data_IF_102472350937
#
_entry.id   IF_102472350937
#
_cell.length_a   1.000
_cell.length_b   1.000
_cell.length_c   1.000
_cell.angle_alpha   90.00
_cell.angle_beta   90.00
_cell.angle_gamma   90.00
#
_symmetry.space_group_name_H-M   'P 1'
#
loop_
_entity.id
_entity.type
_entity.pdbx_description
1 polymer ?
#
# COMPACT_ATOMS: atom_id res chain seq x y z
N UNK A 1 0.45 -6.45 -41.18
CA UNK A 1 2.15 -6.50 -41.24
C UNK A 1 2.59 -5.05 -41.07
N UNK A 2 2.63 -4.69 -39.52
CA UNK A 2 4.07 -3.97 -39.09
C UNK A 2 4.07 -4.20 -37.81
N UNK A 3 5.84 -4.54 -37.86
CA UNK A 3 7.05 -4.85 -37.21
C UNK A 3 6.79 -3.62 -36.01
N UNK A 4 6.65 -3.29 -34.81
CA UNK A 4 7.50 -2.49 -34.03
C UNK A 4 8.67 -2.95 -33.68
N UNK A 5 9.77 -2.13 -34.02
CA UNK A 5 10.89 -2.41 -33.82
C UNK A 5 11.19 -1.72 -32.09
N UNK A 6 11.53 -2.42 -30.71
CA UNK A 6 11.86 -2.30 -30.00
C UNK A 6 13.28 -2.07 -29.80
N UNK A 7 13.53 -0.54 -29.59
CA UNK A 7 15.20 -0.31 -29.61
C UNK A 7 15.39 -0.05 -28.29
N UNK A 8 16.05 -0.91 -27.16
CA UNK A 8 16.94 -0.81 -26.27
C UNK A 8 18.03 -0.70 -26.05
N UNK A 9 18.68 0.77 -26.17
CA UNK A 9 20.06 0.98 -25.94
C UNK A 9 20.12 1.62 -24.36
N UNK A 10 20.65 1.02 -23.88
CA UNK A 10 21.03 0.53 -22.44
C UNK A 10 22.24 1.20 -22.62
N UNK A 11 22.93 2.02 -22.64
CA UNK A 11 24.47 2.78 -22.77
C UNK A 11 24.93 2.63 -20.97
N UNK A 12 25.72 1.58 -20.74
CA UNK A 12 26.19 1.19 -19.26
C UNK A 12 27.69 1.64 -19.53
N UNK A 13 27.98 2.67 -19.48
CA UNK A 13 29.24 3.34 -18.76
C UNK A 13 29.92 2.99 -17.93
N UNK A 14 30.64 1.57 -18.05
CA UNK A 14 31.48 1.29 -17.09
C UNK A 14 32.79 2.99 -16.55
N UNK A 15 33.09 3.37 -15.92
CA UNK A 15 33.86 4.41 -15.37
C UNK A 15 34.76 3.29 -14.77
N UNK A 16 36.25 2.47 -15.55
CA UNK A 16 37.37 2.55 -14.87
C UNK A 16 38.49 3.28 -14.09
N UNK A 17 38.24 4.03 -12.71
CA UNK A 17 39.02 4.52 -12.69
C UNK A 17 40.18 3.94 -12.21
N UNK A 18 41.30 4.14 -12.93
CA UNK A 18 43.08 3.40 -12.31
C UNK A 18 43.41 4.79 -11.44
N UNK A 19 43.24 3.89 -9.75
CA UNK A 19 43.86 3.88 -9.17
C UNK A 19 45.56 3.91 -8.94
N UNK A 20 46.03 5.27 -9.49
CA UNK A 20 47.52 5.38 -9.07
C UNK A 20 48.14 5.10 -8.22
N UNK A 21 49.06 4.32 -7.56
CA UNK A 21 49.93 3.65 -6.51
C UNK A 21 50.82 5.05 -7.21
N UNK A 22 50.69 5.92 -5.84
CA UNK A 22 52.26 6.72 -5.65
C UNK A 22 53.43 6.32 -4.58
N UNK A 23 54.44 5.30 -5.15
CA UNK A 23 55.20 5.17 -4.04
C UNK A 23 56.10 6.29 -3.66
N UNK A 24 56.18 6.63 -2.52
CA UNK A 24 56.88 7.76 -1.51
C UNK A 24 57.98 6.52 -0.86
N UNK A 25 59.03 7.16 -1.26
CA UNK A 25 60.14 6.84 -0.99
C UNK A 25 60.56 7.12 0.85
N UNK A 26 60.63 6.37 1.53
CA UNK A 26 62.01 6.88 3.04
C UNK A 26 62.42 7.65 3.43
N UNK A 27 62.22 8.27 3.93
CA UNK A 27 62.39 9.08 4.71
C UNK A 27 62.60 8.72 6.62
N UNK A 28 63.81 8.39 7.06
CA UNK A 28 63.93 7.56 8.39
C UNK A 28 64.08 8.67 9.32
N UNK A 29 62.75 9.54 10.04
CA UNK A 29 62.94 10.34 11.11
C UNK A 29 62.14 9.45 12.29
N UNK A 30 62.85 9.10 13.18
CA UNK A 30 62.22 8.38 14.67
C UNK A 30 61.37 9.29 15.26
N UNK A 31 59.27 9.67 14.97
CA UNK A 31 58.97 10.34 15.17
C UNK A 31 57.30 9.40 15.23
N UNK A 32 57.51 8.37 16.46
CA UNK A 32 56.02 7.25 16.78
C UNK A 32 55.36 8.03 16.39
N UNK A 33 54.30 8.12 15.03
CA UNK A 33 52.82 8.44 14.66
C UNK A 33 52.44 7.17 15.59
N UNK A 34 51.43 7.57 16.81
CA UNK A 34 49.79 7.17 17.67
C UNK A 34 49.33 6.59 15.98
N UNK A 35 48.85 5.43 16.04
CA UNK A 35 48.19 4.83 14.92
C UNK A 35 46.68 5.63 14.91
N UNK A 36 46.61 5.96 13.78
CA UNK A 36 44.98 6.85 13.41
C UNK A 36 44.05 5.66 13.63
N UNK A 37 43.36 5.78 14.46
CA UNK A 37 42.27 5.08 14.47
C UNK A 37 41.29 4.57 13.26
N UNK A 38 41.36 3.72 12.60
CA UNK A 38 41.19 3.79 11.57
C UNK A 38 39.42 3.69 11.15
N UNK A 39 39.21 4.55 10.37
CA UNK A 39 37.96 5.49 10.02
C UNK A 39 37.19 3.99 9.28
N UNK A 40 36.96 3.28 10.42
CA UNK A 40 35.76 2.10 9.94
C UNK A 40 34.90 3.14 8.82
N UNK A 41 35.17 2.70 7.83
CA UNK A 41 34.46 2.63 6.36
C UNK A 41 33.00 1.62 6.97
N UNK A 42 32.35 2.23 7.05
CA UNK A 42 31.09 1.78 7.14
C UNK A 42 30.36 1.21 5.90
N UNK A 43 30.27 -0.01 5.58
CA UNK A 43 30.09 -0.52 4.07
C UNK A 43 28.51 -0.09 4.25
N UNK A 44 27.51 0.19 3.46
CA UNK A 44 26.33 0.46 3.63
C UNK A 44 25.69 -0.85 3.78
N UNK A 45 25.05 -1.13 4.89
CA UNK A 45 23.97 -2.09 4.94
C UNK A 45 23.33 -1.81 4.33
N UNK A 46 23.31 -3.41 3.59
CA UNK A 46 22.47 -3.49 1.86
C UNK A 46 20.29 -3.04 2.38
N UNK A 47 20.28 -2.12 2.02
CA UNK A 47 18.56 -2.13 2.55
C UNK A 47 17.58 -3.19 1.68
N UNK A 48 17.18 -3.71 2.62
CA UNK A 48 16.08 -4.55 2.08
C UNK A 48 14.90 -3.91 1.57
N UNK A 49 14.23 -4.39 1.00
CA UNK A 49 12.88 -4.54 0.29
C UNK A 49 11.98 -4.88 0.01
N UNK A 50 10.82 -4.46 0.58
CA UNK A 50 9.80 -5.64 0.53
C UNK A 50 8.66 -5.15 -0.44
N UNK A 51 7.68 -6.44 -0.99
CA UNK A 51 6.48 -5.87 -1.92
C UNK A 51 5.73 -6.34 -1.63
N UNK A 52 4.23 -5.59 -1.60
CA UNK A 52 2.78 -5.93 -1.27
C UNK A 52 2.59 -5.49 -2.91
N UNK A 53 1.82 -6.56 -3.45
CA UNK A 53 1.15 -6.03 -4.47
C UNK A 53 -0.45 -7.07 -4.65
N UNK A 54 -1.35 -6.51 -5.16
CA UNK A 54 -2.75 -7.11 -4.92
C UNK A 54 -3.35 -6.48 -5.87
N UNK A 55 -4.41 -6.81 -6.10
CA UNK A 55 -5.79 -6.78 -7.08
C UNK A 55 -6.86 -5.98 -6.62
N UNK A 56 -7.47 -5.32 -7.07
CA UNK A 56 -8.97 -4.96 -6.58
C UNK A 56 -9.94 -5.22 -7.76
N UNK A 57 -11.09 -6.29 -7.46
CA UNK A 57 -11.89 -6.54 -8.09
C UNK A 57 -12.99 -5.96 -7.38
N UNK A 58 -14.48 -6.25 -8.79
CA UNK A 58 -15.89 -6.64 -7.90
C UNK A 58 -16.82 -7.19 -8.78
N UNK A 59 -17.31 -7.71 -8.79
CA UNK A 59 -18.14 -9.85 -9.43
C UNK A 59 -16.86 -9.87 -10.62
N UNK A 60 -15.85 -10.23 -10.26
CA UNK A 60 -14.47 -10.46 -11.27
C UNK A 60 -13.86 -9.67 -12.26
N UNK A 61 -14.59 -8.67 -11.85
CA UNK A 61 -14.07 -7.19 -13.10
C UNK A 61 -13.05 -6.36 -12.61
N UNK A 62 -11.60 -6.37 -13.18
CA UNK A 62 -10.78 -4.90 -12.36
C UNK A 62 -11.45 -4.14 -12.10
N UNK A 63 -10.77 -3.42 -10.78
CA UNK A 63 -11.82 -1.63 -10.82
C UNK A 63 -10.79 -0.88 -10.50
N UNK A 64 -10.46 -0.04 -11.51
CA UNK A 64 -9.75 1.11 -11.84
C UNK A 64 -9.98 1.94 -10.81
N UNK A 65 -9.46 2.84 -10.31
CA UNK A 65 -9.35 4.27 -9.64
C UNK A 65 -9.46 3.77 -8.00
N UNK A 66 -9.49 2.54 -7.72
CA UNK A 66 -9.76 2.05 -6.33
C UNK A 66 -8.86 2.63 -5.11
N UNK A 67 -9.21 3.18 -3.66
CA UNK A 67 -8.06 3.54 -3.44
C UNK A 67 -7.94 2.20 -2.08
N UNK A 68 -6.41 1.95 -2.08
CA UNK A 68 -6.06 1.15 -1.12
C UNK A 68 -5.45 1.71 -0.36
N UNK A 69 -5.43 1.61 1.17
CA UNK A 69 -4.64 2.09 2.03
C UNK A 69 -3.83 0.64 3.07
N UNK A 70 -2.90 0.83 2.98
CA UNK A 70 -1.35 0.11 3.42
C UNK A 70 -0.89 0.77 4.68
N UNK A 71 -1.15 0.43 5.69
CA UNK A 71 -0.72 0.68 7.25
C UNK A 71 -1.53 2.41 7.05
N UNK A 72 -0.27 3.28 7.43
CA UNK A 72 -0.83 4.57 7.17
C UNK A 72 -1.14 5.60 5.37
N UNK A 73 -0.43 4.44 4.90
CA UNK A 73 -0.28 5.17 3.60
C UNK A 73 -1.51 5.01 2.41
N UNK A 74 -1.53 5.62 1.52
CA UNK A 74 -2.66 5.74 0.43
C UNK A 74 -2.29 5.49 -1.00
N UNK A 75 -2.62 4.38 -1.87
CA UNK A 75 -2.58 4.39 -2.85
C UNK A 75 -3.79 4.24 -3.60
N UNK A 76 -4.05 3.94 -5.44
CA UNK A 76 -4.65 3.84 -6.39
C UNK A 76 -4.69 2.95 -7.32
N UNK A 77 -5.57 1.86 -7.66
CA UNK A 77 -5.39 0.52 -8.47
C UNK A 77 -5.46 1.44 -10.06
N UNK A 78 -4.59 0.92 -10.85
CA UNK A 78 -4.52 0.82 -12.15
C UNK A 78 -5.79 0.41 -13.04
N UNK A 79 -5.63 0.53 -14.30
CA UNK A 79 -6.62 0.09 -14.75
C UNK A 79 -6.92 -1.25 -15.31
N UNK A 80 -5.97 -2.22 -14.56
CA UNK A 80 -6.24 -3.66 -14.74
C UNK A 80 -6.73 -4.33 -13.12
N UNK A 81 -6.83 -2.67 -12.00
CA UNK A 81 -7.45 -3.16 -10.60
C UNK A 81 -5.90 -3.33 -9.75
N UNK A 82 -5.04 -3.52 -10.34
CA UNK A 82 -3.74 -3.15 -9.45
C UNK A 82 -2.84 -2.53 -8.90
N UNK A 83 -2.93 -2.83 -7.74
CA UNK A 83 -1.71 -1.55 -6.96
C UNK A 83 -0.43 -2.95 -6.51
N UNK A 84 0.80 -1.77 -6.28
CA UNK A 84 1.82 -2.02 -6.02
C UNK A 84 2.49 -1.06 -4.71
N UNK A 85 2.67 -1.77 -3.09
CA UNK A 85 3.70 -0.85 -2.66
C UNK A 85 5.19 -1.81 -2.04
N UNK A 86 5.79 -0.70 -1.54
CA UNK A 86 7.59 -0.91 -1.16
C UNK A 86 7.49 -0.14 0.00
N UNK A 87 8.14 -1.47 0.69
CA UNK A 87 7.93 -1.38 2.59
C UNK A 87 9.58 -1.85 2.87
N UNK A 88 10.08 -0.98 4.13
CA UNK A 88 11.57 -1.06 4.28
C UNK A 88 11.01 -2.22 5.66
N UNK A 89 10.31 -2.64 6.06
CA UNK A 89 10.30 -3.01 7.52
C UNK A 89 9.51 -4.67 7.32
N UNK A 90 9.81 -5.71 8.13
CA UNK A 90 8.78 -6.98 8.28
C UNK A 90 7.60 -6.41 9.31
N UNK A 91 6.70 -6.83 9.23
CA UNK A 91 5.32 -6.85 10.35
C UNK A 91 4.41 -7.19 9.49
N UNK A 92 3.08 -6.97 10.64
CA UNK A 92 1.67 -7.34 9.42
C UNK A 92 1.38 -5.80 9.45
N UNK A 93 0.85 -5.85 8.27
CA UNK A 93 0.00 -4.93 7.45
C UNK A 93 -1.15 -4.52 7.17
N UNK A 94 -2.12 -3.84 7.62
CA UNK A 94 -3.23 -4.02 7.23
C UNK A 94 -3.82 -3.38 5.99
N UNK A 95 -4.22 -3.74 5.26
CA UNK A 95 -4.55 -3.41 3.46
C UNK A 95 -6.45 -3.38 3.31
N UNK A 96 -6.51 -1.89 3.32
CA UNK A 96 -8.11 -1.74 3.21
C UNK A 96 -8.54 -0.92 1.58
N UNK A 97 -9.18 -1.70 0.81
CA UNK A 97 -9.49 -1.30 -0.05
C UNK A 97 -11.07 -0.68 -0.07
N UNK A 98 -11.42 0.55 -0.81
CA UNK A 98 -12.48 0.87 -0.71
C UNK A 98 -12.61 1.82 -2.19
N UNK A 99 -14.26 2.18 -2.49
CA UNK A 99 -14.21 2.49 -3.74
C UNK A 99 -15.97 3.31 -3.64
N UNK A 100 -16.26 4.16 -4.77
CA UNK A 100 -17.86 5.23 -4.50
C UNK A 100 -18.53 3.75 -4.56
N UNK A 101 -19.75 3.76 -3.89
CA UNK A 101 -21.14 2.49 -4.11
C UNK A 101 -20.59 1.34 -3.98
N UNK A 102 -19.07 0.31 -3.00
CA UNK A 102 -18.87 -0.13 -2.64
C UNK A 102 -18.61 -0.18 -1.38
N UNK A 103 -18.91 -1.29 -0.56
CA UNK A 103 -18.31 -1.83 0.73
C UNK A 103 -16.88 -1.64 0.86
N UNK A 104 -16.39 -1.21 1.45
CA UNK A 104 -15.02 -1.13 2.05
C UNK A 104 -14.52 -2.68 2.49
N UNK A 105 -13.37 -3.35 1.81
CA UNK A 105 -12.84 -4.21 2.22
C UNK A 105 -11.96 -4.49 2.97
N UNK A 106 -11.66 -4.71 3.66
CA UNK A 106 -10.02 -4.88 4.99
C UNK A 106 -9.60 -6.65 4.98
N UNK A 107 -8.20 -6.65 4.93
CA UNK A 107 -7.49 -7.40 5.16
C UNK A 107 -6.23 -7.08 5.94
N UNK A 108 -5.00 -8.43 6.29
CA UNK A 108 -3.86 -7.70 6.97
C UNK A 108 -2.81 -9.24 5.90
N UNK A 109 -1.58 -8.67 5.94
CA UNK A 109 -1.11 -8.86 4.81
C UNK A 109 0.52 -9.30 6.21
N UNK A 110 1.13 -10.34 6.24
CA UNK A 110 2.53 -10.70 7.26
C UNK A 110 3.60 -10.62 5.80
N UNK A 111 4.58 -9.77 6.24
CA UNK A 111 5.92 -9.49 5.73
C UNK A 111 6.99 -10.27 6.50
N UNK A 112 7.39 -11.69 6.14
CA UNK A 112 8.39 -12.17 7.09
C UNK A 112 9.66 -11.96 6.81
N UNK A 113 10.80 -12.06 7.86
CA UNK A 113 12.22 -11.41 7.39
C UNK A 113 12.89 -12.90 6.98
N UNK A 114 12.60 -12.85 5.56
CA UNK A 114 13.01 -13.88 4.82
C UNK A 114 14.77 -13.75 4.51
N UNK A 115 15.88 -14.53 4.77
CA UNK A 115 17.16 -13.87 4.13
C UNK A 115 17.62 -13.76 2.43
N UNK A 116 16.51 -13.79 2.12
CA UNK A 116 16.59 -14.18 0.58
C UNK A 116 15.65 -12.29 0.32
N UNK A 117 16.76 -11.32 -0.01
CA UNK A 117 16.25 -10.05 -0.33
C UNK A 117 14.95 -9.78 -0.95
N UNK A 118 13.72 -10.29 -1.15
CA UNK A 118 12.42 -9.84 -1.62
C UNK A 118 11.56 -10.26 -1.70
N UNK A 119 10.91 -10.29 -0.50
CA UNK A 119 9.84 -11.16 -0.32
C UNK A 119 8.35 -10.09 -0.86
N UNK A 120 7.89 -10.51 -1.86
CA UNK A 120 6.46 -10.19 -2.85
C UNK A 120 5.58 -11.04 -2.20
N UNK A 121 4.50 -10.09 -1.03
CA UNK A 121 2.93 -11.18 -0.77
C UNK A 121 2.13 -9.97 -1.78
N UNK A 122 1.33 -11.36 -2.48
CA UNK A 122 -0.05 -10.94 -2.90
C UNK A 122 -1.09 -11.13 -2.16
N UNK A 123 -2.21 -10.14 -2.62
CA UNK A 123 -3.69 -10.15 -1.99
C UNK A 123 -4.82 -10.02 -3.18
N UNK A 124 -5.28 -10.04 -2.68
CA UNK A 124 -6.93 -10.17 -3.99
C UNK A 124 -7.95 -9.82 -2.44
N UNK A 125 -8.39 -8.57 -3.46
CA UNK A 125 -9.65 -7.65 -2.86
C UNK A 125 -11.03 -7.79 -3.60
N UNK A 126 -11.94 -8.25 -3.10
CA UNK A 126 -13.13 -8.41 -4.16
C UNK A 126 -14.52 -7.05 -3.38
N UNK A 127 -14.87 -6.20 -3.88
CA UNK A 127 -15.76 -5.26 -3.40
C UNK A 127 -16.93 -5.63 -3.83
N UNK A 128 -17.96 -5.32 -2.75
CA UNK A 128 -19.26 -5.41 -3.24
C UNK A 128 -19.50 -4.83 -3.12
N UNK A 129 -20.59 -4.65 -4.43
CA UNK A 129 -21.90 -2.92 -4.32
C UNK A 129 -22.24 -3.38 -3.67
N UNK A 130 -22.45 -1.25 -2.89
CA UNK A 130 -23.67 -1.28 -1.36
C UNK A 130 -24.85 -1.53 -2.60
N UNK A 131 -26.19 -2.09 -1.49
CA UNK A 131 -27.09 -2.43 -2.36
C UNK A 131 -27.75 -0.86 -1.60
N UNK A 132 -29.09 -0.34 -2.45
CA UNK A 132 -29.51 0.94 -2.06
C UNK A 132 -30.34 0.46 -0.94
N UNK A 133 -30.17 1.54 -0.06
CA UNK A 133 -30.90 1.77 0.88
C UNK A 133 -32.29 1.86 0.57
N UNK A 134 -33.30 1.29 0.33
CA UNK A 134 -35.05 1.63 0.22
C UNK A 134 -35.07 1.99 1.58
N UNK A 135 -35.11 3.63 1.36
CA UNK A 135 -35.84 4.07 2.64
C UNK A 135 -37.63 3.96 2.36
N UNK A 136 -37.92 2.86 3.72
CA UNK A 136 -39.16 2.50 4.05
C UNK A 136 -39.70 4.05 4.32
N UNK A 137 -40.51 4.63 3.43
CA UNK A 137 -41.27 5.59 4.13
C UNK A 137 -42.24 5.00 5.02
N UNK A 138 -42.20 4.91 5.93
CA UNK A 138 -43.16 5.14 7.35
C UNK A 138 -44.05 5.59 7.00
N UNK A 139 -45.30 5.56 6.18
CA UNK A 139 -46.32 6.63 5.90
C UNK A 139 -47.27 6.24 6.87
N UNK A 140 -47.02 7.36 8.36
CA UNK A 140 -47.55 7.06 9.69
C UNK A 140 -49.06 7.81 9.23
N UNK A 141 -49.92 6.73 8.53
CA UNK A 141 -51.44 6.90 8.55
C UNK A 141 -51.90 6.72 9.74
N UNK A 142 -51.82 7.80 10.86
CA UNK A 142 -52.50 8.02 12.10
C UNK A 142 -54.32 8.81 11.71
N UNK A 143 -54.83 8.08 11.31
CA UNK A 143 -56.12 8.20 11.76
C UNK A 143 -56.11 7.79 13.15
N UNK A 144 -56.13 9.05 13.87
CA UNK A 144 -56.52 9.25 15.36
C UNK A 144 -57.93 9.48 15.50
N UNK A 145 -58.90 8.46 15.34
CA UNK A 145 -60.12 8.55 15.65
C UNK A 145 -60.31 8.72 16.80
N UNK A 146 -60.37 10.10 17.19
CA UNK A 146 -60.96 10.25 18.34
C UNK A 146 -62.38 9.84 18.65
N UNK A 147 -62.68 9.09 19.47
CA UNK A 147 -64.13 8.87 19.66
C UNK A 147 -64.35 10.21 20.27
N UNK A 148 -65.06 10.60 20.54
CA UNK A 148 -65.30 11.81 21.87
C UNK A 148 -67.00 10.80 22.22
N UNK A 149 -66.28 10.72 23.47
CA UNK A 149 -67.50 9.84 24.15
C UNK A 149 -68.02 10.72 25.44
N UNK A 150 -68.52 11.68 24.56
CA UNK A 150 -69.32 12.93 25.78
C UNK A 150 -70.81 12.33 26.09
N UNK A 151 -71.06 11.50 26.34
CA UNK A 151 -71.93 11.35 26.68
C UNK A 151 -72.03 11.13 28.42
N UNK A 152 -72.26 12.06 28.94
CA UNK A 152 -72.74 12.09 30.39
C UNK A 152 -74.13 12.62 30.79
N UNK A 153 -74.95 11.49 30.54
CA UNK A 153 -76.25 11.98 30.82
C UNK A 153 -76.86 11.64 32.08
N UNK A 154 -76.29 12.69 33.18
CA UNK A 154 -76.87 12.80 34.70
C UNK A 154 -78.37 13.12 34.92
N UNK A 155 -79.24 12.37 34.83
CA UNK A 155 -80.79 12.79 34.66
C UNK A 155 -81.29 11.67 36.19
N UNK A 156 -81.61 12.35 37.46
CA UNK A 156 -82.35 12.37 38.39
C UNK A 156 -81.79 11.08 39.63
#
# INVERSE_FOLDING_TARGET
MKSVKWFYVGAMAIALGMLTFATVACHDDDDDPKPAEGEVVETPKPVVEYYIMGTVTSGGAAMDGAKVKVGSKNYTTDSNGKFSVTESATGTYSIEASSNGYLSQKTSVVIANNAENRSVVTVALALTKESPKTAVSIEATGETKVEDNSESDWHN
#
